data_IF_691867819922
#
_entry.id   IF_691867819922
#
_cell.length_a   1.000
_cell.length_b   1.000
_cell.length_c   1.000
_cell.angle_alpha   90.00
_cell.angle_beta   90.00
_cell.angle_gamma   90.00
#
_symmetry.space_group_name_H-M   'P 1'
#
loop_
_entity.id
_entity.type
_entity.pdbx_description
1 polymer ?
#
# COMPACT_ATOMS: atom_id res chain seq x y z
N UNK A 1 -39.97 26.61 0.53
CA UNK A 1 -39.80 25.32 0.93
C UNK A 1 -38.76 25.53 1.68
N UNK A 2 -39.12 24.42 3.02
CA UNK A 2 -37.82 24.86 4.29
C UNK A 2 -37.05 23.65 3.84
N UNK A 3 -35.69 23.90 3.66
CA UNK A 3 -34.92 22.76 3.82
C UNK A 3 -34.46 22.09 5.45
N UNK A 4 -34.64 20.91 5.34
CA UNK A 4 -34.45 19.93 6.56
C UNK A 4 -33.38 19.82 6.99
N UNK A 5 -32.39 20.21 7.63
CA UNK A 5 -30.83 19.42 8.10
C UNK A 5 -31.09 18.22 9.19
N UNK A 6 -30.93 17.17 8.55
CA UNK A 6 -30.34 15.90 8.84
C UNK A 6 -29.61 16.30 10.56
N UNK A 7 -29.96 15.58 11.86
CA UNK A 7 -28.68 15.71 13.05
C UNK A 7 -27.44 14.72 12.77
N UNK A 8 -26.52 15.59 13.18
CA UNK A 8 -25.12 15.01 12.81
C UNK A 8 -25.24 13.48 13.60
N UNK A 9 -25.41 13.10 14.31
CA UNK A 9 -25.85 11.57 14.72
C UNK A 9 -26.58 10.77 13.43
N UNK A 10 -27.56 11.27 13.09
CA UNK A 10 -28.35 10.18 12.06
C UNK A 10 -27.64 10.39 10.83
N UNK A 11 -26.89 11.25 10.55
CA UNK A 11 -25.86 11.64 9.23
C UNK A 11 -24.95 10.64 9.54
N UNK A 12 -24.08 10.61 10.83
CA UNK A 12 -23.45 9.28 10.95
C UNK A 12 -23.85 7.72 11.67
N UNK A 13 -25.27 7.84 11.35
CA UNK A 13 -25.77 6.37 11.36
C UNK A 13 -25.80 5.81 10.12
N UNK A 14 -26.37 6.59 8.67
CA UNK A 14 -26.45 6.68 7.84
C UNK A 14 -25.17 6.48 7.08
N UNK A 15 -24.27 7.01 7.29
CA UNK A 15 -23.01 6.81 6.83
C UNK A 15 -22.66 5.71 7.57
N UNK A 16 -22.02 4.77 8.39
CA UNK A 16 -21.95 4.00 9.25
C UNK A 16 -22.69 3.11 8.26
N UNK A 17 -24.29 2.78 8.35
CA UNK A 17 -24.93 1.98 7.43
C UNK A 17 -24.45 1.61 6.12
N UNK A 18 -24.40 2.93 5.63
CA UNK A 18 -23.58 2.84 3.79
C UNK A 18 -22.26 2.04 3.90
N UNK A 19 -21.88 2.53 4.34
CA UNK A 19 -19.86 1.96 4.46
C UNK A 19 -20.05 0.35 5.11
N UNK A 20 -20.81 -0.13 5.97
CA UNK A 20 -21.24 -1.57 6.37
C UNK A 20 -21.75 -2.25 4.82
N UNK A 21 -22.58 -1.67 4.43
CA UNK A 21 -23.17 -2.58 2.78
C UNK A 21 -21.29 -2.01 1.49
N UNK A 22 -21.30 -1.33 1.64
CA UNK A 22 -20.12 -1.20 0.62
C UNK A 22 -18.75 -1.82 0.71
N UNK A 23 -17.95 -1.64 2.07
CA UNK A 23 -17.55 -3.05 2.51
C UNK A 23 -17.87 -4.10 1.89
N UNK A 24 -19.21 -4.88 2.38
CA UNK A 24 -19.27 -6.22 1.55
C UNK A 24 -19.80 -6.39 0.04
N UNK A 25 -19.44 -5.25 -0.81
CA UNK A 25 -19.66 -5.34 -2.43
C UNK A 25 -18.69 -5.02 -2.78
N UNK A 26 -17.39 -4.23 -2.33
CA UNK A 26 -16.08 -3.99 -2.44
C UNK A 26 -15.09 -4.53 -2.00
N UNK A 27 -14.06 -4.69 -2.66
CA UNK A 27 -12.97 -5.18 -1.75
C UNK A 27 -12.00 -4.09 -0.79
N UNK A 28 -11.68 -4.56 0.25
CA UNK A 28 -11.49 -4.41 1.35
C UNK A 28 -9.94 -2.81 0.85
N UNK A 29 -9.46 -3.26 0.10
CA UNK A 29 -8.31 -2.63 -0.87
C UNK A 29 -8.76 -1.25 -1.46
N UNK A 30 -9.73 -1.17 -1.74
CA UNK A 30 -10.67 -0.07 -2.56
C UNK A 30 -11.46 0.57 -1.77
N UNK A 31 -12.59 -0.10 -0.97
CA UNK A 31 -13.10 0.29 0.21
C UNK A 31 -12.16 1.75 1.16
N UNK A 32 -10.94 1.27 1.70
CA UNK A 32 -10.32 1.58 2.57
C UNK A 32 -9.35 3.10 1.61
N UNK A 33 -9.15 3.11 0.05
CA UNK A 33 -8.47 3.63 -0.31
C UNK A 33 -9.72 4.77 -1.15
N UNK A 34 -10.73 4.78 -1.37
CA UNK A 34 -11.67 5.55 -2.23
C UNK A 34 -13.09 5.37 -1.28
N UNK A 35 -13.43 5.10 -0.05
CA UNK A 35 -14.72 5.27 0.40
C UNK A 35 -14.35 5.87 2.05
N UNK A 36 -13.51 5.36 2.58
CA UNK A 36 -13.39 5.98 4.04
C UNK A 36 -12.34 7.10 4.10
N UNK A 37 -11.79 7.49 3.36
CA UNK A 37 -10.90 8.65 3.39
C UNK A 37 -12.39 10.22 2.91
N UNK A 38 -13.27 9.63 2.53
CA UNK A 38 -14.56 10.42 1.90
C UNK A 38 -15.56 10.39 3.08
N UNK A 39 -15.41 10.92 4.17
CA UNK A 39 -16.90 10.58 4.77
C UNK A 39 -18.28 11.55 4.59
N UNK A 40 -19.11 11.09 4.76
CA UNK A 40 -20.16 11.88 4.94
C UNK A 40 -20.47 13.30 5.27
N UNK A 41 -20.79 14.20 5.49
CA UNK A 41 -20.66 15.25 6.53
C UNK A 41 -21.98 15.87 7.27
N UNK A 42 -22.90 16.01 5.98
CA UNK A 42 -24.44 16.82 6.02
C UNK A 42 -25.50 15.87 5.04
N UNK A 43 -26.20 15.83 5.23
CA UNK A 43 -27.48 15.55 4.95
C UNK A 43 -28.68 16.48 4.62
N UNK A 44 -29.31 16.82 3.30
CA UNK A 44 -30.34 18.24 3.84
C UNK A 44 -31.55 17.26 3.09
N UNK A 45 -32.56 17.38 2.94
CA UNK A 45 -34.16 17.53 2.51
C UNK A 45 -34.58 18.37 1.86
N UNK A 46 -35.02 18.49 0.66
CA UNK A 46 -35.79 19.40 0.25
C UNK A 46 -37.07 18.14 -0.51
N UNK A 47 -38.35 18.32 0.06
CA UNK A 47 -39.27 17.39 -0.46
C UNK A 47 -39.18 16.38 -0.60
N UNK A 48 -38.91 15.63 -1.73
CA UNK A 48 -38.71 14.17 -1.73
C UNK A 48 -37.05 13.59 -1.99
N UNK A 49 -36.87 14.66 -2.31
CA UNK A 49 -34.77 15.14 -2.76
C UNK A 49 -34.00 14.79 -1.49
N UNK A 50 -33.05 14.50 -1.40
CA UNK A 50 -31.80 14.40 -0.46
C UNK A 50 -30.50 14.75 -1.49
N UNK A 51 -30.00 15.49 -0.84
CA UNK A 51 -28.81 16.05 -1.12
C UNK A 51 -27.54 15.81 0.03
N UNK A 52 -26.64 14.82 -0.48
CA UNK A 52 -25.93 14.26 0.56
C UNK A 52 -24.62 14.81 0.20
N UNK A 53 -23.92 15.18 1.23
CA UNK A 53 -22.45 15.89 1.42
C UNK A 53 -21.24 15.30 1.78
N UNK A 54 -20.66 14.48 0.57
CA UNK A 54 -19.08 13.65 0.90
C UNK A 54 -18.22 14.80 0.74
N UNK A 55 -17.18 14.77 1.97
CA UNK A 55 -15.99 15.50 1.92
C UNK A 55 -15.08 14.59 1.43
N UNK A 56 -13.93 15.27 0.50
CA UNK A 56 -12.74 14.20 -0.26
C UNK A 56 -12.07 15.27 0.32
N UNK A 57 -10.61 14.15 0.84
CA UNK A 57 -9.50 15.05 1.10
C UNK A 57 -8.98 15.77 0.14
N UNK A 58 -9.24 15.39 -1.23
CA UNK A 58 -8.58 16.47 -2.69
C UNK A 58 -9.31 16.27 -3.53
N UNK A 59 -9.40 17.20 -4.52
CA UNK A 59 -10.41 16.80 -5.65
C UNK A 59 -9.81 15.89 -6.82
N UNK A 60 -8.68 14.93 -6.71
CA UNK A 60 -8.90 13.94 -6.92
C UNK A 60 -9.36 12.71 -6.53
N UNK A 61 -9.62 12.66 -5.04
CA UNK A 61 -10.57 11.70 -4.40
C UNK A 61 -12.00 11.99 -4.98
N UNK A 62 -12.26 12.96 -4.73
CA UNK A 62 -13.78 13.58 -5.30
C UNK A 62 -14.17 13.14 -6.78
N UNK A 63 -13.51 13.65 -7.67
CA UNK A 63 -13.10 13.41 -9.32
C UNK A 63 -13.22 12.08 -9.31
N UNK A 64 -12.35 10.94 -8.78
CA UNK A 64 -12.64 9.13 -8.38
C UNK A 64 -13.70 8.73 -8.12
N UNK A 65 -13.95 9.13 -6.72
CA UNK A 65 -15.27 9.05 -6.54
C UNK A 65 -16.56 9.06 -7.08
N UNK A 66 -16.49 10.00 -7.64
CA UNK A 66 -17.54 10.23 -8.05
C UNK A 66 -17.77 9.89 -9.70
N UNK A 67 -16.58 9.73 -10.45
CA UNK A 67 -16.47 8.59 -11.63
C UNK A 67 -16.72 7.54 -11.25
N UNK A 68 -16.04 6.77 -10.65
CA UNK A 68 -15.74 5.33 -10.84
C UNK A 68 -17.02 4.55 -9.71
N UNK A 69 -17.43 5.29 -8.42
CA UNK A 69 -18.26 5.17 -7.59
C UNK A 69 -19.17 5.94 -7.20
N UNK A 70 -19.75 6.80 -7.94
CA UNK A 70 -20.81 8.15 -7.91
C UNK A 70 -22.21 7.03 -7.58
N UNK A 71 -22.87 6.56 -8.82
CA UNK A 71 -23.80 5.42 -9.24
C UNK A 71 -23.73 4.20 -8.44
N UNK A 72 -22.86 3.75 -7.64
CA UNK A 72 -22.65 2.74 -6.56
C UNK A 72 -22.85 3.25 -5.35
N UNK A 73 -22.82 4.61 -4.79
CA UNK A 73 -22.85 5.68 -3.60
C UNK A 73 -24.41 5.82 -3.69
N UNK A 74 -24.71 6.61 -4.35
CA UNK A 74 -26.09 7.22 -5.24
C UNK A 74 -26.80 5.89 -5.19
N UNK A 75 -27.05 4.90 -5.38
CA UNK A 75 -27.62 3.52 -5.08
C UNK A 75 -28.03 3.16 -3.33
N UNK A 76 -26.65 3.22 -2.72
CA UNK A 76 -26.48 2.89 -1.22
C UNK A 76 -26.96 3.53 -0.82
N UNK A 77 -26.69 5.04 -0.91
CA UNK A 77 -27.55 6.07 0.34
C UNK A 77 -28.76 6.14 -0.22
N UNK A 78 -29.24 5.73 -1.48
CA UNK A 78 -30.81 5.73 -1.48
C UNK A 78 -31.39 4.62 -0.85
N UNK A 79 -30.59 3.56 -0.89
CA UNK A 79 -31.10 2.28 -0.34
C UNK A 79 -31.27 2.53 1.26
N UNK A 80 -30.53 3.13 1.77
CA UNK A 80 -30.68 3.39 3.43
C UNK A 80 -31.26 4.39 3.81
N UNK A 81 -31.29 5.55 2.99
CA UNK A 81 -32.43 6.77 3.10
C UNK A 81 -33.86 6.58 3.36
N UNK A 82 -34.08 5.65 2.21
CA UNK A 82 -35.37 5.00 1.68
C UNK A 82 -36.22 6.44 0.47
N UNK A 83 -35.09 7.39 0.23
CA UNK A 83 -35.58 8.54 -0.78
C UNK A 83 -34.07 8.89 -2.08
N UNK A 84 -34.29 9.39 -3.27
CA UNK A 84 -33.85 9.55 -3.84
C UNK A 84 -32.63 10.64 -3.47
N UNK A 85 -31.47 10.21 -3.35
CA UNK A 85 -30.43 11.15 -3.37
C UNK A 85 -29.08 11.68 -4.11
N UNK A 86 -29.57 12.69 -4.03
CA UNK A 86 -27.67 13.72 -4.72
C UNK A 86 -27.21 13.82 -4.09
N UNK A 87 -25.65 13.12 -4.98
CA UNK A 87 -24.48 13.33 -4.10
C UNK A 87 -23.54 15.01 -4.46
N UNK A 88 -23.36 15.62 -3.50
CA UNK A 88 -22.48 16.52 -3.52
C UNK A 88 -21.15 16.08 -3.21
N UNK A 89 -20.02 16.96 -3.78
CA UNK A 89 -18.78 16.23 -3.46
C UNK A 89 -17.96 17.66 -3.54
N UNK A 90 -17.48 17.86 -1.93
CA UNK A 90 -16.56 19.06 -1.91
C UNK A 90 -14.91 18.48 -1.50
N UNK A 91 -14.48 19.48 -1.40
CA UNK A 91 -12.92 19.30 -1.44
C UNK A 91 -12.82 20.26 -0.05
N UNK A 92 -12.18 19.36 1.06
CA UNK A 92 -11.72 19.82 2.27
C UNK A 92 -11.10 19.07 3.36
N UNK A 93 -10.85 19.53 4.22
CA UNK A 93 -10.10 18.52 5.55
C UNK A 93 -11.08 18.22 6.14
N UNK A 94 -11.83 16.56 6.31
CA UNK A 94 -12.65 16.38 7.27
C UNK A 94 -12.56 16.26 8.74
N UNK A 95 -11.34 16.78 9.03
CA UNK A 95 -11.25 16.92 10.48
C UNK A 95 -11.63 18.48 11.01
N UNK A 96 -11.13 19.24 10.28
CA UNK A 96 -11.32 20.78 10.71
C UNK A 96 -12.59 21.03 10.74
N UNK A 97 -14.12 20.69 10.03
CA UNK A 97 -15.10 20.76 10.35
C UNK A 97 -16.06 19.88 11.49
N UNK A 98 -15.10 19.26 12.12
CA UNK A 98 -15.17 18.72 13.16
C UNK A 98 -15.66 19.82 14.30
N UNK A 99 -14.97 20.53 14.05
CA UNK A 99 -14.93 21.38 15.78
C UNK A 99 -14.98 22.56 15.84
N UNK A 100 -15.78 22.80 14.60
CA UNK A 100 -16.49 24.60 14.36
C UNK A 100 -17.60 24.20 15.28
N UNK A 101 -18.82 23.24 15.55
CA UNK A 101 -19.90 23.03 16.24
C UNK A 101 -19.40 22.62 17.95
N UNK A 102 -18.35 23.07 18.37
CA UNK A 102 -18.57 22.67 19.65
C UNK A 102 -18.12 24.63 20.68
N UNK A 103 -18.26 25.53 20.07
CA UNK A 103 -18.27 26.72 20.57
C UNK A 103 -19.64 27.61 19.90
N UNK A 104 -20.56 27.59 21.04
CA UNK A 104 -21.49 28.50 21.89
C UNK A 104 -22.39 27.55 22.73
N UNK A 105 -22.43 27.91 23.85
CA UNK A 105 -22.99 28.04 25.08
C UNK A 105 -22.61 27.84 26.33
N UNK A 106 -22.80 29.21 26.91
CA UNK A 106 -22.38 29.20 28.45
C UNK A 106 -23.24 28.94 29.68
N UNK A 107 -22.80 28.58 30.43
CA UNK A 107 -23.08 28.39 31.77
C UNK A 107 -24.25 27.93 32.55
N UNK A 108 -24.55 27.36 33.24
CA UNK A 108 -24.81 27.47 34.64
C UNK A 108 -24.63 26.51 35.80
N UNK A 109 -24.05 26.75 36.58
CA UNK A 109 -23.58 25.81 37.92
C UNK A 109 -24.98 25.07 38.52
N UNK A 110 -24.78 23.73 39.57
CA UNK A 110 -24.61 23.81 41.03
C UNK A 110 -25.76 22.75 41.07
N UNK A 111 -25.62 21.99 42.15
CA UNK A 111 -25.84 20.94 41.97
C UNK A 111 -27.04 20.19 42.96
N UNK A 112 -27.04 18.87 43.43
CA UNK A 112 -27.84 18.29 44.53
C UNK A 112 -28.27 17.19 44.71
N UNK A 113 -27.50 16.04 45.75
CA UNK A 113 -28.40 14.64 46.41
C UNK A 113 -28.74 13.50 45.25
N UNK A 114 -28.08 12.33 45.62
CA UNK A 114 -28.60 11.39 46.36
C UNK A 114 -30.37 10.70 46.54
N UNK A 115 -30.51 9.42 45.72
CA UNK A 115 -31.16 8.69 46.25
C UNK A 115 -31.35 7.24 45.69
N UNK A 116 -30.93 6.48 46.54
CA UNK A 116 -30.62 4.63 46.23
C UNK A 116 -32.05 4.10 45.19
N UNK A 117 -32.03 3.61 44.75
CA UNK A 117 -32.66 2.27 44.46
C UNK A 117 -31.88 1.44 43.29
N UNK A 118 -31.45 0.73 43.49
CA UNK A 118 -31.29 -1.10 42.69
C UNK A 118 -32.80 -2.20 42.23
N UNK A 119 -32.63 -2.46 40.89
CA UNK A 119 -31.28 -3.85 40.08
C UNK A 119 -31.69 -3.48 38.83
N UNK A 120 -29.79 -4.14 38.93
CA UNK A 120 -30.23 -4.80 37.39
C UNK A 120 -30.03 -4.74 36.25
N UNK A 121 -29.45 -4.09 35.23
CA UNK A 121 -28.68 -4.87 33.99
C UNK A 121 -27.47 -3.98 33.80
N UNK A 122 -26.66 -5.35 33.17
CA UNK A 122 -25.34 -5.39 33.84
C UNK A 122 -24.77 -4.52 32.45
N UNK A 123 -24.30 -3.20 32.27
CA UNK A 123 -23.94 -2.35 31.18
C UNK A 123 -22.65 -2.64 31.14
N UNK A 124 -21.68 -2.90 29.91
CA UNK A 124 -19.92 -3.31 30.40
C UNK A 124 -19.42 -1.86 30.76
N UNK A 125 -18.83 -2.27 31.96
CA UNK A 125 -18.46 -1.58 32.70
C UNK A 125 -16.79 -0.47 31.62
N UNK A 126 -16.90 0.78 32.31
CA UNK A 126 -15.88 1.48 31.21
C UNK A 126 -14.53 1.06 31.74
N UNK A 127 -14.27 0.22 32.77
CA UNK A 127 -13.15 -0.32 33.05
C UNK A 127 -12.70 -1.52 32.23
N UNK A 128 -13.61 -2.14 32.13
CA UNK A 128 -13.43 -3.27 30.41
C UNK A 128 -13.04 -2.93 29.13
N UNK A 129 -13.49 -1.44 28.91
CA UNK A 129 -13.56 -0.93 27.84
C UNK A 129 -11.85 0.01 27.73
N UNK A 130 -11.57 0.54 28.88
CA UNK A 130 -10.05 0.20 29.32
C UNK A 130 -9.23 -0.85 28.99
N UNK A 131 -9.36 -1.67 29.54
CA UNK A 131 -8.51 -3.05 29.32
C UNK A 131 -8.72 -3.47 28.42
N UNK A 132 -9.47 -3.38 27.47
CA UNK A 132 -9.41 -4.12 25.81
C UNK A 132 -9.13 -3.40 24.88
N UNK A 133 -8.64 -1.96 25.28
CA UNK A 133 -7.89 -1.00 24.71
C UNK A 133 -6.28 -0.76 25.04
N UNK A 134 -6.08 -1.19 26.08
CA UNK A 134 -4.36 -1.59 26.66
C UNK A 134 -4.23 -2.81 26.38
N UNK A 135 -4.98 -4.01 26.41
CA UNK A 135 -4.87 -5.12 25.66
C UNK A 135 -4.47 -5.06 24.55
N UNK A 136 -5.03 -4.10 23.44
CA UNK A 136 -5.22 -4.15 21.62
C UNK A 136 -3.66 -3.44 21.77
N UNK A 137 -3.93 -2.80 22.40
CA UNK A 137 -2.55 -1.38 22.07
C UNK A 137 -1.02 -2.70 22.29
N UNK A 138 -0.59 -3.06 23.76
CA UNK A 138 0.15 -3.96 24.15
C UNK A 138 0.14 -5.45 22.98
N UNK A 139 -0.52 -5.57 22.21
CA UNK A 139 0.07 -6.76 21.03
C UNK A 139 -0.23 -6.10 20.03
N UNK A 140 -0.65 -4.79 19.69
CA UNK A 140 0.00 -4.32 18.35
C UNK A 140 1.49 -3.64 18.46
N UNK A 141 1.66 -3.22 19.97
CA UNK A 141 3.21 -3.05 20.24
C UNK A 141 4.01 -4.45 19.78
N UNK A 142 3.66 -5.28 20.71
CA UNK A 142 4.21 -6.64 20.39
C UNK A 142 4.52 -7.21 18.45
N UNK A 143 3.29 -7.20 17.86
CA UNK A 143 3.25 -7.72 16.59
C UNK A 143 4.42 -6.15 16.00
N UNK A 144 4.73 -5.59 16.33
CA UNK A 144 5.59 -4.22 15.50
C UNK A 144 6.82 -4.77 15.99
N UNK A 145 7.12 -5.00 17.35
CA UNK A 145 8.68 -5.24 17.39
C UNK A 145 9.09 -6.50 16.78
N UNK A 146 8.03 -7.32 16.53
CA UNK A 146 8.36 -8.96 15.77
C UNK A 146 8.57 -8.26 14.44
N UNK A 147 7.81 -7.70 13.87
CA UNK A 147 7.95 -7.21 12.38
C UNK A 147 9.18 -6.95 12.47
N UNK A 148 9.76 -5.80 12.96
CA UNK A 148 11.28 -5.35 13.51
C UNK A 148 12.26 -6.59 13.66
N UNK A 149 12.05 -7.32 14.39
CA UNK A 149 13.02 -8.30 14.46
C UNK A 149 13.34 -9.54 13.28
N UNK A 150 12.08 -9.52 12.76
CA UNK A 150 11.60 -10.04 11.70
C UNK A 150 12.77 -9.45 9.89
N UNK A 151 12.81 -8.28 10.13
CA UNK A 151 13.02 -7.72 8.87
C UNK A 151 11.84 -6.98 8.16
N UNK A 152 10.96 -7.25 8.60
CA UNK A 152 10.04 -6.13 7.94
C UNK A 152 9.93 -5.10 8.12
N UNK A 153 9.50 -4.07 7.17
CA UNK A 153 9.25 -2.66 6.88
C UNK A 153 8.33 -2.09 7.61
N UNK A 154 8.64 -0.96 8.74
CA UNK A 154 7.52 -0.56 8.96
C UNK A 154 6.09 0.00 8.12
N UNK A 155 6.13 0.66 7.09
CA UNK A 155 5.63 1.33 6.09
C UNK A 155 4.71 0.27 5.08
N UNK A 156 5.27 -1.17 5.26
CA UNK A 156 5.05 -2.07 4.10
C UNK A 156 3.79 -2.52 4.50
N UNK A 157 2.64 -2.67 5.08
CA UNK A 157 1.19 -2.83 5.05
C UNK A 157 0.05 -2.51 4.73
N UNK A 158 -0.71 -3.42 4.71
CA UNK A 158 -1.98 -2.92 3.86
C UNK A 158 -2.78 -1.84 3.51
N UNK A 159 -2.80 -1.29 4.98
CA UNK A 159 -2.96 0.72 4.68
C UNK A 159 -2.40 1.39 3.84
N UNK A 160 -0.96 1.28 3.68
CA UNK A 160 -0.34 2.08 2.86
C UNK A 160 -0.38 1.62 1.49
N UNK A 161 -1.10 0.31 1.21
CA UNK A 161 -0.61 0.18 -0.67
C UNK A 161 -2.16 0.59 -0.81
N UNK A 162 -1.59 0.72 -2.37
CA UNK A 162 -3.01 1.92 -3.07
C UNK A 162 -3.61 1.00 -3.88
N UNK A 163 -4.48 0.95 -3.84
CA UNK A 163 -5.40 -0.57 -4.93
C UNK A 163 -6.14 0.37 -6.04
N UNK A 164 -5.58 -0.42 -7.35
CA UNK A 164 -6.86 0.00 -8.53
C UNK A 164 -6.60 -1.06 -9.27
N UNK A 165 -7.90 -1.67 -10.21
CA UNK A 165 -8.05 -2.47 -11.02
C UNK A 165 -6.84 -3.03 -11.48
N UNK A 166 -5.68 -2.77 -11.63
CA UNK A 166 -4.54 -3.16 -12.19
C UNK A 166 -4.18 -4.26 -11.37
N UNK A 167 -4.43 -3.80 -9.56
CA UNK A 167 -3.50 -4.62 -8.68
C UNK A 167 -4.35 -5.17 -7.44
N UNK A 168 -5.85 -5.46 -7.71
CA UNK A 168 -6.33 -5.31 -6.93
C UNK A 168 -7.01 -6.88 -6.58
N UNK A 169 -6.17 -7.57 -7.50
CA UNK A 169 -6.17 -9.06 -7.61
C UNK A 169 -5.25 -9.97 -6.50
N UNK A 170 -4.20 -9.05 -6.71
CA UNK A 170 -3.02 -9.20 -6.28
C UNK A 170 -3.48 -8.72 -4.74
N UNK A 171 -3.81 -7.83 -4.24
CA UNK A 171 -4.46 -7.34 -2.88
C UNK A 171 -5.30 -7.88 -2.07
N UNK A 172 -6.25 -8.46 -3.30
CA UNK A 172 -6.96 -9.31 -2.27
C UNK A 172 -6.63 -10.88 -2.37
N UNK A 173 -5.96 -11.40 -2.98
CA UNK A 173 -5.12 -12.84 -2.67
C UNK A 173 -4.01 -12.69 -1.49
N UNK A 174 -3.37 -11.56 -1.81
CA UNK A 174 -2.87 -11.00 0.10
C UNK A 174 -3.44 -11.24 0.96
N UNK A 175 -4.62 -10.19 0.99
CA UNK A 175 -5.44 -10.61 1.89
C UNK A 175 -6.27 -11.74 2.57
N UNK A 176 -6.41 -12.61 1.46
CA UNK A 176 -6.95 -14.06 1.90
C UNK A 176 -5.79 -14.64 2.37
N UNK A 177 -4.39 -15.15 2.35
CA UNK A 177 -3.33 -15.58 2.33
C UNK A 177 -2.92 -15.10 3.93
N UNK A 178 -3.12 -13.75 4.10
CA UNK A 178 -3.02 -13.31 5.66
C UNK A 178 -3.99 -13.93 6.26
N UNK A 179 -5.41 -13.67 6.19
CA UNK A 179 -5.99 -14.44 7.15
C UNK A 179 -6.60 -16.05 7.19
N UNK A 180 -6.04 -16.58 6.31
CA UNK A 180 -5.68 -18.01 6.74
C UNK A 180 -4.53 -18.49 5.74
N UNK A 181 -3.58 -18.49 6.44
CA UNK A 181 -2.34 -18.77 6.07
C UNK A 181 -2.00 -20.25 6.41
N UNK A 182 -1.08 -20.77 5.00
CA UNK A 182 -1.50 -22.36 4.79
C UNK A 182 -2.93 -23.31 4.44
N UNK A 183 -3.77 -22.09 3.75
CA UNK A 183 -5.28 -22.91 3.83
C UNK A 183 -5.73 -22.56 1.56
N UNK A 184 -5.40 -21.11 2.03
CA UNK A 184 -6.39 -19.77 0.86
C UNK A 184 -5.61 -20.36 -0.29
N UNK A 185 -3.64 -19.77 -1.15
CA UNK A 185 -3.66 -20.05 -1.95
C UNK A 185 -1.97 -20.05 -1.39
N UNK A 186 -1.05 -21.93 -1.74
CA UNK A 186 -0.12 -22.10 -1.43
C UNK A 186 0.91 -22.85 -2.47
N UNK A 187 1.95 -22.83 -3.20
CA UNK A 187 2.62 -21.08 -2.55
C UNK A 187 1.35 -20.00 -3.29
N UNK A 188 1.86 -18.71 -2.76
CA UNK A 188 0.99 -17.20 -3.22
C UNK A 188 2.81 -16.53 -4.21
N UNK A 189 2.35 -16.61 -5.42
CA UNK A 189 3.37 -16.36 -6.27
C UNK A 189 3.00 -15.09 -7.09
N UNK A 190 3.83 -14.16 -6.59
CA UNK A 190 3.83 -12.69 -7.27
C UNK A 190 4.85 -12.00 -8.07
N UNK A 191 4.68 -11.85 -9.22
CA UNK A 191 5.42 -11.15 -10.19
C UNK A 191 5.10 -10.35 -10.83
N UNK A 192 6.05 -9.72 -11.44
CA UNK A 192 5.82 -8.21 -12.42
C UNK A 192 6.86 -7.03 -12.61
N UNK A 193 6.99 -6.18 -13.01
CA UNK A 193 8.43 -5.21 -13.42
C UNK A 193 8.92 -4.93 -11.92
N UNK A 194 9.87 -3.97 -12.17
CA UNK A 194 10.60 -3.57 -10.76
C UNK A 194 9.54 -2.30 -10.25
N UNK A 195 9.32 -2.48 -8.85
CA UNK A 195 8.55 -0.87 -8.26
C UNK A 195 7.13 -1.71 -8.40
N UNK A 196 6.24 -2.33 -8.85
CA UNK A 196 5.42 -2.40 -8.43
C UNK A 196 4.29 -2.85 -7.42
N UNK A 197 5.30 -3.06 -6.57
CA UNK A 197 4.58 -3.26 -4.84
C UNK A 197 4.48 -4.77 -4.61
N UNK A 198 5.50 -5.47 -5.38
CA UNK A 198 5.64 -6.92 -4.90
C UNK A 198 5.84 -7.36 -3.56
N UNK A 199 7.17 -6.90 -3.02
CA UNK A 199 7.66 -6.89 -1.24
C UNK A 199 6.96 -6.09 -1.07
N UNK A 200 6.21 -5.00 -1.12
CA UNK A 200 5.17 -4.53 0.00
C UNK A 200 4.06 -5.06 0.04
N UNK A 201 3.38 -5.58 -1.09
CA UNK A 201 2.36 -7.03 -0.27
C UNK A 201 2.85 -8.20 0.64
N UNK A 202 4.09 -8.71 -0.30
CA UNK A 202 4.60 -9.94 0.65
C UNK A 202 4.28 -9.19 2.17
N UNK A 203 4.97 -8.24 2.25
CA UNK A 203 5.39 -8.10 3.82
C UNK A 203 4.42 -7.47 4.61
N UNK A 204 3.34 -6.80 3.90
CA UNK A 204 1.85 -6.45 4.47
C UNK A 204 1.02 -7.87 4.94
N UNK A 205 1.37 -8.82 4.17
CA UNK A 205 0.54 -10.34 4.49
C UNK A 205 1.92 -10.91 6.01
N UNK A 206 2.95 -10.24 6.12
CA UNK A 206 3.50 -10.81 7.31
C UNK A 206 3.11 -10.00 8.31
N UNK A 207 2.95 -8.75 8.27
CA UNK A 207 2.48 -7.49 9.23
C UNK A 207 0.68 -8.24 9.94
N UNK A 208 0.13 -8.93 8.88
CA UNK A 208 -0.84 -8.56 9.44
C UNK A 208 -1.46 -10.21 10.09
N UNK A 209 -0.31 -11.12 9.69
CA UNK A 209 -0.05 -12.42 10.45
C UNK A 209 0.02 -12.59 11.54
N UNK A 210 1.32 -11.57 11.72
CA UNK A 210 1.87 -11.16 12.98
C UNK A 210 0.96 -10.23 14.02
N UNK A 211 -0.10 -9.33 13.43
CA UNK A 211 -1.45 -8.67 14.57
C UNK A 211 -2.12 -10.23 14.59
N UNK A 212 -2.33 -10.59 13.77
CA UNK A 212 -3.14 -11.82 14.26
C UNK A 212 -2.81 -12.75 15.27
N UNK A 213 -1.82 -12.92 15.14
CA UNK A 213 -1.01 -14.15 15.81
C UNK A 213 0.26 -13.57 16.19
N UNK A 214 0.86 -13.28 17.09
CA UNK A 214 2.31 -12.70 17.51
C UNK A 214 2.86 -13.48 17.76
N UNK A 215 2.63 -14.63 17.86
CA UNK A 215 3.44 -16.28 18.11
C UNK A 215 3.90 -16.57 16.98
N UNK A 216 3.46 -16.32 15.56
CA UNK A 216 3.69 -16.87 14.64
C UNK A 216 5.54 -16.60 14.00
N UNK A 217 5.82 -18.23 13.43
CA UNK A 217 7.11 -18.08 13.51
C UNK A 217 7.35 -17.88 11.70
N UNK A 218 7.55 -16.07 11.47
CA UNK A 218 7.59 -15.48 10.01
C UNK A 218 8.95 -16.04 9.97
N UNK A 219 9.68 -16.28 8.75
CA UNK A 219 10.92 -16.51 8.14
C UNK A 219 11.19 -15.37 6.52
N UNK A 220 10.93 -14.26 7.31
CA UNK A 220 11.52 -13.02 5.73
C UNK A 220 12.90 -13.17 5.41
N UNK A 221 13.18 -13.37 4.16
CA UNK A 221 14.63 -13.17 3.54
C UNK A 221 14.46 -13.09 2.00
N UNK A 222 15.65 -12.65 1.41
CA UNK A 222 15.33 -12.19 0.25
C UNK A 222 16.44 -13.76 -0.85
N UNK A 223 16.00 -14.11 -1.87
CA UNK A 223 16.68 -15.39 -2.73
C UNK A 223 18.54 -15.01 -2.58
N UNK A 224 18.56 -13.72 -2.50
CA UNK A 224 20.41 -13.64 -2.57
C UNK A 224 20.76 -13.96 -0.86
N UNK A 225 19.91 -13.50 -0.21
CA UNK A 225 20.54 -13.73 1.49
C UNK A 225 20.34 -14.90 1.67
N UNK A 226 18.88 -15.66 1.31
CA UNK A 226 19.00 -17.51 1.31
C UNK A 226 20.36 -18.00 0.60
N UNK A 227 20.76 -17.42 -0.18
CA UNK A 227 21.62 -18.18 -0.94
C UNK A 227 23.20 -18.18 -0.33
N UNK A 228 23.22 -16.82 0.39
CA UNK A 228 24.60 -16.31 0.79
C UNK A 228 24.44 -17.28 2.54
N UNK A 229 23.05 -17.51 2.99
CA UNK A 229 23.23 -18.08 4.21
C UNK A 229 23.41 -19.93 3.96
N UNK A 230 22.94 -20.51 2.96
CA UNK A 230 23.28 -21.80 2.60
C UNK A 230 24.65 -21.95 2.52
N UNK A 231 24.76 -20.85 1.53
CA UNK A 231 26.39 -21.65 1.32
C UNK A 231 27.57 -20.86 2.90
N UNK A 232 26.81 -20.10 3.19
CA UNK A 232 27.96 -20.29 5.09
C UNK A 232 27.67 -21.10 5.69
N UNK A 233 26.46 -21.23 5.50
CA UNK A 233 25.95 -22.69 6.49
C UNK A 233 26.74 -24.10 5.88
N UNK A 234 26.73 -24.32 4.94
CA UNK A 234 27.81 -25.52 4.15
C UNK A 234 29.31 -25.31 4.80
N UNK A 235 29.94 -24.15 4.25
CA UNK A 235 31.35 -23.62 4.19
C UNK A 235 31.50 -23.73 5.81
N UNK A 236 30.67 -23.35 7.22
CA UNK A 236 30.88 -23.54 8.39
C UNK A 236 30.24 -25.04 9.17
N UNK A 237 29.65 -25.93 8.57
CA UNK A 237 28.96 -27.10 8.85
C UNK A 237 28.06 -26.64 9.72
N UNK A 238 27.09 -25.60 9.72
CA UNK A 238 26.16 -25.29 10.20
C UNK A 238 24.46 -25.37 9.76
N UNK A 239 24.76 -26.66 8.74
CA UNK A 239 23.52 -26.71 7.50
C UNK A 239 21.93 -27.50 8.78
N UNK A 240 22.66 -27.86 9.99
CA UNK A 240 21.51 -28.16 10.54
C UNK A 240 20.22 -26.85 11.53
N UNK A 241 21.53 -25.93 11.47
CA UNK A 241 20.34 -24.10 11.94
C UNK A 241 20.08 -23.97 11.31
N UNK A 242 20.42 -24.24 9.52
CA UNK A 242 20.01 -23.41 8.55
C UNK A 242 18.85 -24.01 8.16
N UNK A 243 18.72 -25.41 7.98
CA UNK A 243 17.63 -26.53 7.63
C UNK A 243 16.09 -25.96 9.17
N UNK A 244 16.88 -26.02 10.32
CA UNK A 244 15.90 -25.68 11.38
C UNK A 244 14.97 -24.28 11.36
N UNK A 245 15.49 -22.91 11.00
CA UNK A 245 14.97 -22.22 10.87
C UNK A 245 14.09 -22.16 9.61
N UNK A 246 14.73 -22.36 8.42
CA UNK A 246 13.58 -22.17 7.25
C UNK A 246 12.67 -23.30 6.76
N UNK A 247 12.72 -24.41 7.95
CA UNK A 247 11.82 -25.60 7.26
C UNK A 247 10.81 -25.80 8.93
N UNK A 248 11.12 -24.98 9.65
CA UNK A 248 10.26 -24.80 10.86
C UNK A 248 9.63 -23.66 10.68
N UNK A 249 9.54 -23.18 9.72
CA UNK A 249 8.23 -21.84 9.75
C UNK A 249 7.24 -21.87 9.81
N UNK A 250 6.84 -20.78 10.12
CA UNK A 250 4.63 -21.03 10.30
C UNK A 250 4.70 -20.31 8.83
N UNK A 251 5.38 -19.26 8.37
CA UNK A 251 5.22 -18.19 7.10
C UNK A 251 6.97 -18.08 6.22
N UNK A 252 6.90 -18.78 5.07
CA UNK A 252 8.02 -18.51 4.84
C UNK A 252 7.85 -16.96 3.52
N UNK A 253 8.31 -16.00 3.79
CA UNK A 253 8.50 -15.04 2.63
C UNK A 253 9.53 -14.92 1.66
N UNK A 254 10.02 -15.23 0.88
CA UNK A 254 11.26 -15.10 0.24
C UNK A 254 10.88 -14.13 -1.14
N UNK A 255 11.87 -13.25 -0.92
CA UNK A 255 11.83 -12.38 -2.10
C UNK A 255 12.89 -12.57 -2.82
N UNK A 256 12.56 -11.85 -4.50
CA UNK A 256 12.98 -12.24 -5.69
C UNK A 256 13.90 -13.74 -5.91
N UNK A 257 13.04 -14.27 -5.40
CA UNK A 257 13.22 -15.97 -6.14
C UNK A 257 14.27 -16.00 -7.11
N UNK A 258 14.46 -15.25 -8.10
CA UNK A 258 15.05 -15.92 -9.46
C UNK A 258 16.57 -15.48 -9.02
N UNK A 259 17.06 -14.82 -8.12
CA UNK A 259 18.30 -14.94 -7.32
C UNK A 259 19.14 -16.32 -7.02
N UNK A 260 17.86 -17.50 -7.08
CA UNK A 260 18.75 -18.57 -6.30
C UNK A 260 18.63 -19.71 -8.21
N UNK A 261 18.42 -18.67 -8.90
CA UNK A 261 18.61 -20.03 -10.44
C UNK A 261 20.00 -19.82 -10.93
N UNK A 262 20.26 -20.81 -11.34
CA UNK A 262 21.84 -21.20 -11.76
C UNK A 262 22.55 -21.80 -10.57
N UNK A 263 22.14 -21.80 -9.43
CA UNK A 263 22.64 -22.64 -8.07
C UNK A 263 22.14 -24.00 -8.02
N UNK A 264 23.01 -25.04 -8.34
CA UNK A 264 22.16 -26.30 -7.78
C UNK A 264 22.11 -26.68 -6.69
N UNK A 265 23.02 -26.73 -5.65
CA UNK A 265 23.04 -26.63 -4.41
C UNK A 265 21.71 -26.11 -3.86
N UNK A 266 21.71 -24.88 -4.20
CA UNK A 266 20.94 -23.51 -3.35
C UNK A 266 19.28 -24.07 -3.77
N UNK A 267 18.94 -24.64 -4.68
CA UNK A 267 17.71 -25.00 -5.75
C UNK A 267 17.62 -26.13 -4.76
N UNK A 268 18.20 -26.97 -4.99
CA UNK A 268 17.74 -28.47 -4.05
C UNK A 268 17.81 -28.01 -2.51
N UNK A 269 17.96 -27.31 -1.94
CA UNK A 269 17.47 -27.20 -0.57
C UNK A 269 16.71 -26.37 -0.47
N UNK A 270 16.01 -25.78 -1.37
CA UNK A 270 15.12 -24.67 -1.42
C UNK A 270 14.24 -25.69 -2.17
N UNK A 271 14.20 -26.78 -2.63
CA UNK A 271 13.06 -27.52 -2.74
C UNK A 271 12.42 -28.69 -1.94
N UNK A 272 14.15 -29.15 -0.91
CA UNK A 272 13.65 -29.32 -0.02
C UNK A 272 12.85 -28.63 1.41
N UNK A 273 13.17 -27.62 1.12
CA UNK A 273 12.83 -26.52 2.50
C UNK A 273 11.20 -26.14 1.84
N UNK A 274 11.00 -26.36 0.48
CA UNK A 274 9.63 -26.12 0.13
C UNK A 274 8.68 -27.32 0.00
N UNK A 275 9.14 -28.51 -0.20
CA UNK A 275 8.49 -29.58 0.11
C UNK A 275 8.29 -29.86 2.04
N UNK A 276 8.73 -29.45 2.48
CA UNK A 276 8.64 -29.59 4.22
C UNK A 276 7.89 -28.42 4.46
N UNK A 277 7.50 -27.80 4.33
CA UNK A 277 6.36 -26.35 4.71
C UNK A 277 5.15 -26.67 3.72
N UNK A 278 5.15 -26.85 2.80
CA UNK A 278 3.92 -27.17 2.09
C UNK A 278 3.17 -28.61 2.83
N UNK A 279 4.17 -29.92 2.73
CA UNK A 279 3.54 -30.88 3.71
C UNK A 279 3.34 -30.73 4.87
N UNK A 280 3.35 -29.43 5.52
CA UNK A 280 3.02 -29.38 6.86
C UNK A 280 1.84 -28.29 6.86
N UNK A 281 0.91 -27.86 5.69
CA UNK A 281 0.41 -26.75 5.20
C UNK A 281 0.87 -25.20 6.29
N UNK A 282 2.33 -25.06 5.81
CA UNK A 282 2.89 -23.79 6.76
C UNK A 282 2.52 -22.64 5.45
N UNK A 283 2.23 -21.52 5.27
CA UNK A 283 2.29 -20.74 4.02
C UNK A 283 3.47 -20.33 3.29
N UNK A 284 3.96 -19.98 2.29
CA UNK A 284 4.88 -19.98 1.25
C UNK A 284 4.51 -19.20 0.51
N UNK A 285 4.85 -17.84 0.82
CA UNK A 285 4.91 -16.56 0.08
C UNK A 285 6.20 -15.89 -0.84
N UNK A 286 5.76 -15.95 -2.30
CA UNK A 286 7.22 -15.63 -2.83
C UNK A 286 7.00 -14.43 -3.92
N UNK A 287 8.05 -13.80 -4.56
CA UNK A 287 8.27 -13.03 -5.30
C UNK A 287 9.42 -12.90 -6.53
N UNK A 288 8.60 -12.62 -7.44
CA UNK A 288 10.01 -12.45 -8.58
C UNK A 288 9.83 -11.46 -9.85
N UNK A 289 10.77 -11.16 -10.48
CA UNK A 289 10.56 -9.91 -11.69
C UNK A 289 9.75 -10.25 -12.45
N UNK A 290 9.47 -11.91 -13.08
CA UNK A 290 9.48 -12.98 -14.24
C UNK A 290 8.45 -14.03 -13.08
N UNK A 291 7.51 -14.62 -14.22
CA UNK A 291 6.92 -15.55 -13.87
C UNK A 291 8.18 -16.91 -14.07
N UNK A 292 7.64 -18.06 -13.48
CA UNK A 292 8.72 -18.73 -13.16
C UNK A 292 9.16 -19.64 -13.92
N UNK A 293 8.66 -19.98 -15.26
CA UNK A 293 8.57 -20.74 -16.73
C UNK A 293 9.69 -19.86 -17.74
N UNK A 294 9.76 -18.52 -17.15
CA UNK A 294 10.92 -17.76 -17.47
C UNK A 294 12.11 -17.14 -16.72
N UNK A 295 12.27 -17.83 -15.84
CA UNK A 295 13.29 -17.89 -14.99
C UNK A 295 14.34 -18.74 -15.62
N UNK A 296 15.63 -18.31 -16.56
CA UNK A 296 16.34 -19.28 -16.54
C UNK A 296 17.36 -19.95 -16.05
N UNK A 297 17.67 -21.46 -16.11
CA UNK A 297 18.22 -22.05 -15.20
C UNK A 297 17.89 -22.52 -14.01
N UNK A 298 16.40 -21.77 -14.02
CA UNK A 298 15.54 -22.86 -12.48
C UNK A 298 15.05 -24.47 -13.09
N UNK A 299 15.43 -24.86 -11.98
CA UNK A 299 15.19 -26.55 -12.23
C UNK A 299 13.51 -26.98 -12.31
N UNK A 300 13.50 -27.94 -13.35
CA UNK A 300 12.23 -27.93 -13.70
C UNK A 300 11.24 -28.81 -12.69
N UNK A 301 11.54 -29.38 -11.78
CA UNK A 301 10.93 -29.90 -10.24
C UNK A 301 10.57 -28.44 -9.34
N UNK A 302 11.60 -27.69 -9.66
CA UNK A 302 11.30 -26.65 -8.45
C UNK A 302 10.53 -25.82 -9.36
N UNK A 303 10.29 -25.42 -10.42
CA UNK A 303 9.19 -24.84 -11.69
C UNK A 303 8.37 -25.09 -11.62
N UNK A 304 7.78 -26.65 -11.26
CA UNK A 304 6.54 -27.07 -11.20
C UNK A 304 5.96 -26.85 -9.80
N UNK A 305 6.75 -26.73 -8.72
CA UNK A 305 5.99 -26.32 -7.49
C UNK A 305 5.94 -25.03 -7.23
N UNK A 306 6.28 -23.69 -8.06
CA UNK A 306 6.14 -22.75 -7.88
C UNK A 306 4.83 -22.32 -8.47
N UNK A 307 4.57 -23.03 -9.59
CA UNK A 307 3.60 -22.95 -10.43
C UNK A 307 2.31 -23.32 -9.73
N UNK A 308 2.38 -24.22 -9.03
CA UNK A 308 1.57 -25.27 -8.42
C UNK A 308 0.92 -24.37 -7.61
N UNK A 309 0.52 -23.41 -7.14
CA UNK A 309 -0.07 -22.61 -6.46
C UNK A 309 -0.63 -21.50 -7.07
N UNK A 310 -1.16 -20.29 -6.43
CA UNK A 310 -1.82 -18.90 -7.24
C UNK A 310 -0.78 -17.91 -7.95
N UNK A 311 -0.34 -17.82 -9.36
CA UNK A 311 0.55 -17.10 -9.65
C UNK A 311 -0.51 -15.50 -10.10
N UNK A 312 0.39 -14.24 -9.52
CA UNK A 312 -0.40 -13.17 -9.99
C UNK A 312 0.63 -11.98 -10.58
N UNK A 313 0.52 -11.68 -11.54
CA UNK A 313 1.05 -10.50 -12.19
C UNK A 313 0.69 -8.87 -11.74
N UNK A 314 1.39 -8.41 -11.03
CA UNK A 314 1.65 -6.96 -10.77
C UNK A 314 1.73 -5.75 -12.02
N UNK A 315 0.67 -5.59 -12.70
CA UNK A 315 1.39 -4.38 -13.71
C UNK A 315 1.74 -3.35 -13.00
N UNK A 316 2.14 -2.37 -14.36
CA UNK A 316 3.01 -1.44 -14.16
C UNK A 316 1.62 -0.31 -13.50
N UNK A 317 2.11 0.33 -12.66
CA UNK A 317 0.92 1.07 -11.87
C UNK A 317 0.25 2.39 -12.74
N UNK A 318 -0.93 2.69 -13.23
CA UNK A 318 -1.59 3.83 -13.70
C UNK A 318 -1.29 4.80 -13.54
N UNK A 319 -1.12 5.62 -14.27
CA UNK A 319 -1.21 7.59 -13.86
C UNK A 319 -1.96 8.04 -12.49
N UNK A 320 -3.30 7.23 -12.11
CA UNK A 320 -3.84 7.90 -10.89
C UNK A 320 -3.56 6.81 -9.85
N UNK A 321 -3.36 5.72 -9.96
CA UNK A 321 -2.70 4.93 -9.18
C UNK A 321 -1.23 5.34 -8.67
N UNK A 322 0.05 6.33 -9.64
CA UNK A 322 0.75 6.62 -8.80
C UNK A 322 1.06 7.68 -8.11
N UNK A 323 -0.47 8.61 -8.52
CA UNK A 323 -0.97 10.07 -7.94
C UNK A 323 -1.29 9.80 -6.32
N UNK A 324 -2.16 8.52 -6.65
CA UNK A 324 -2.58 7.92 -5.05
C UNK A 324 -1.39 7.54 -4.26
N UNK A 325 -0.39 6.67 -4.97
CA UNK A 325 0.65 6.39 -4.62
C UNK A 325 1.31 7.25 -3.78
N UNK A 326 1.80 8.70 -4.35
CA UNK A 326 2.29 9.61 -4.21
C UNK A 326 1.65 10.43 -2.99
N UNK A 327 0.58 10.38 -2.87
CA UNK A 327 -0.27 10.55 -2.07
C UNK A 327 -0.10 10.30 -0.69
N UNK A 328 -0.38 8.73 -0.38
CA UNK A 328 -0.41 8.09 0.70
C UNK A 328 1.13 8.21 0.99
N UNK A 329 1.91 7.98 0.17
CA UNK A 329 3.18 8.16 1.01
C UNK A 329 3.58 9.61 1.02
N UNK A 330 3.57 10.64 0.25
CA UNK A 330 3.53 12.16 1.08
C UNK A 330 3.42 12.35 2.80
N UNK A 331 2.02 11.73 2.65
CA UNK A 331 1.26 11.77 3.84
C UNK A 331 2.14 10.58 5.14
N UNK A 332 2.53 9.65 4.71
CA UNK A 332 3.64 9.25 6.00
C UNK A 332 5.00 9.52 6.12
N UNK A 333 4.94 10.43 5.30
CA UNK A 333 6.87 11.19 5.27
C UNK A 333 6.14 12.03 5.20
N UNK A 334 5.13 12.96 6.41
CA UNK A 334 4.77 14.39 6.74
C UNK A 334 5.43 15.56 5.80
N UNK A 335 4.96 15.31 4.33
CA UNK A 335 5.41 16.51 2.99
C UNK A 335 3.81 16.57 2.57
N UNK A 336 3.91 18.24 2.70
CA UNK A 336 2.85 18.59 2.36
C UNK A 336 2.85 18.92 0.92
N UNK A 337 2.43 17.38 0.26
CA UNK A 337 2.20 17.26 -1.47
C UNK A 337 1.15 18.23 -1.89
N UNK A 338 0.71 18.99 -3.03
CA UNK A 338 -0.36 18.96 -3.31
C UNK A 338 -1.05 18.17 -4.56
N UNK A 339 -2.07 18.32 -4.57
CA UNK A 339 -2.50 17.28 -5.91
C UNK A 339 -2.10 17.26 -7.37
N UNK A 340 -2.01 18.53 -7.84
CA UNK A 340 -1.28 19.17 -8.58
C UNK A 340 -0.01 18.95 -8.96
N UNK A 341 0.99 18.85 -7.60
CA UNK A 341 2.68 18.10 -7.19
C UNK A 341 2.67 17.44 -7.70
N UNK A 342 1.40 15.85 -6.86
CA UNK A 342 1.60 14.56 -7.25
C UNK A 342 0.97 14.55 -8.50
N UNK A 343 0.47 14.95 -9.35
CA UNK A 343 -0.13 14.51 -10.63
C UNK A 343 1.62 15.35 -11.63
N UNK A 344 1.91 15.79 -11.68
CA UNK A 344 3.12 16.83 -11.96
C UNK A 344 4.25 15.49 -12.00
N UNK A 345 4.92 15.20 -10.76
CA UNK A 345 5.29 13.88 -10.30
C UNK A 345 5.24 12.43 -11.06
N UNK A 346 3.98 12.18 -10.85
CA UNK A 346 3.27 10.95 -11.46
C UNK A 346 3.33 10.79 -13.06
N UNK A 347 3.49 11.79 -13.64
CA UNK A 347 3.43 12.25 -14.89
C UNK A 347 4.46 11.94 -15.50
N UNK A 348 6.16 12.21 -14.69
CA UNK A 348 7.27 12.26 -14.85
C UNK A 348 7.66 10.48 -14.47
N UNK A 349 7.38 9.82 -13.64
CA UNK A 349 7.66 8.73 -12.84
C UNK A 349 6.80 7.74 -12.81
N UNK A 350 7.47 6.55 -13.51
CA UNK A 350 6.73 4.85 -14.10
C UNK A 350 6.78 4.28 -12.73
N UNK A 351 7.32 4.59 -12.09
CA UNK A 351 7.28 3.29 -10.47
C UNK A 351 7.17 3.63 -9.05
N UNK A 352 6.62 2.71 -8.16
CA UNK A 352 6.27 3.33 -6.92
C UNK A 352 7.80 3.55 -6.48
N UNK A 353 8.90 3.02 -6.61
CA UNK A 353 9.90 2.70 -6.46
C UNK A 353 11.01 4.35 -6.48
N UNK A 354 10.56 4.76 -7.65
CA UNK A 354 10.80 6.19 -8.16
C UNK A 354 10.03 7.60 -7.24
N UNK A 355 8.88 7.19 -6.97
CA UNK A 355 8.15 8.31 -6.06
C UNK A 355 8.55 7.74 -4.98
N UNK A 356 9.11 7.03 -4.61
CA UNK A 356 9.52 7.07 -3.34
C UNK A 356 11.09 7.89 -3.00
N UNK A 357 11.76 7.57 -4.32
CA UNK A 357 13.36 8.21 -4.09
C UNK A 357 12.74 10.23 -4.30
N UNK A 358 11.95 10.27 -5.16
CA UNK A 358 11.51 11.65 -5.42
C UNK A 358 11.12 12.45 -4.05
N UNK A 359 10.41 11.98 -3.41
CA UNK A 359 9.73 12.03 -1.81
C UNK A 359 10.97 12.38 -1.05
N UNK A 360 11.92 11.16 -0.61
CA UNK A 360 12.87 11.25 0.02
C UNK A 360 13.81 12.52 -0.29
N UNK A 361 13.98 12.56 -1.75
CA UNK A 361 14.76 13.96 -2.46
C UNK A 361 14.22 15.21 -1.66
N UNK A 362 12.89 15.45 -1.69
CA UNK A 362 12.30 16.21 -1.24
C UNK A 362 12.40 17.21 -0.14
N UNK A 363 12.01 15.77 0.84
CA UNK A 363 12.17 15.14 1.80
C UNK A 363 13.43 16.03 3.27
N UNK A 364 14.52 15.87 1.99
CA UNK A 364 16.14 16.08 2.36
C UNK A 364 16.14 17.33 1.82
N UNK A 365 15.29 18.20 1.02
CA UNK A 365 15.35 19.90 0.58
C UNK A 365 15.00 20.27 1.44
N UNK A 366 13.43 20.04 2.35
CA UNK A 366 12.87 20.83 2.96
C UNK A 366 13.54 20.53 4.58
N UNK A 367 14.16 19.93 5.09
CA UNK A 367 14.41 19.11 6.25
C UNK A 367 16.06 20.18 6.55
N UNK A 368 16.95 19.72 5.98
CA UNK A 368 18.22 20.02 5.74
C UNK A 368 18.53 21.56 4.75
N UNK A 369 17.84 21.95 4.02
CA UNK A 369 18.07 23.11 3.59
C UNK A 369 16.95 24.64 3.84
N UNK A 370 16.11 24.00 4.53
CA UNK A 370 15.02 24.86 5.23
C UNK A 370 14.33 25.53 3.57
N UNK A 371 13.86 24.68 2.44
CA UNK A 371 13.24 25.07 0.99
C UNK A 371 11.74 24.65 1.49
N UNK A 372 10.76 25.54 1.22
CA UNK A 372 9.72 25.18 1.16
C UNK A 372 9.05 24.46 0.22
N UNK A 373 8.28 23.82 -0.13
CA UNK A 373 7.63 22.94 -0.76
C UNK A 373 7.10 23.56 -2.14
N UNK A 374 7.67 23.80 -3.25
CA UNK A 374 7.51 24.73 -4.20
C UNK A 374 7.44 23.69 -5.78
N UNK A 375 6.18 24.27 -6.76
CA UNK A 375 6.35 23.48 -7.67
C UNK A 375 7.61 23.63 -8.14
N UNK A 376 8.35 24.74 -8.47
CA UNK A 376 9.52 24.63 -9.21
C UNK A 376 10.72 23.90 -8.36
N UNK A 377 10.59 23.64 -7.18
CA UNK A 377 11.80 22.93 -6.51
C UNK A 377 11.47 21.27 -6.73
N UNK A 378 10.18 20.72 -7.27
CA UNK A 378 9.88 19.63 -7.52
C UNK A 378 10.60 19.61 -9.22
N UNK A 379 9.90 20.66 -10.33
CA UNK A 379 10.66 20.28 -11.62
C UNK A 379 11.96 20.21 -11.46
N UNK A 380 12.75 21.18 -10.80
CA UNK A 380 14.52 20.75 -10.40
C UNK A 380 14.73 19.73 -10.26
N UNK A 381 14.41 18.97 -9.08
CA UNK A 381 13.98 17.63 -9.07
C UNK A 381 13.98 16.31 -9.72
N UNK A 382 12.96 16.72 -10.80
CA UNK A 382 12.47 15.67 -11.51
C UNK A 382 13.44 15.58 -12.78
N UNK A 383 14.00 17.00 -13.27
CA UNK A 383 15.20 17.16 -14.35
C UNK A 383 16.44 16.74 -13.96
N UNK A 384 17.19 17.13 -12.52
CA UNK A 384 18.30 16.35 -11.78
C UNK A 384 17.96 15.10 -12.00
N UNK A 385 17.45 14.43 -11.90
CA UNK A 385 16.64 12.91 -11.74
C UNK A 385 16.78 12.24 -13.92
N UNK A 386 16.50 13.18 -13.92
CA UNK A 386 16.56 13.04 -15.60
C UNK A 386 17.81 12.98 -16.52
N UNK A 387 18.45 14.22 -15.80
CA UNK A 387 20.14 14.29 -16.57
C UNK A 387 21.03 13.57 -16.32
N UNK A 388 20.77 12.71 -14.72
CA UNK A 388 21.60 11.57 -13.94
C UNK A 388 21.44 10.21 -15.08
N UNK A 389 20.01 9.84 -15.78
CA UNK A 389 19.90 8.66 -16.54
C UNK A 389 20.27 9.03 -17.74
N UNK A 390 20.74 10.35 -18.29
CA UNK A 390 21.10 10.33 -19.55
C UNK A 390 22.59 10.00 -19.41
N UNK A 391 23.29 9.10 -20.09
CA UNK A 391 24.39 8.76 -20.01
C UNK A 391 25.27 9.84 -20.45
N UNK A 392 25.84 10.05 -20.02
CA UNK A 392 27.45 10.97 -20.23
C UNK A 392 27.74 10.92 -21.79
N UNK A 393 27.06 10.89 -22.60
CA UNK A 393 27.58 10.97 -23.68
C UNK A 393 29.23 11.65 -24.28
N UNK A 394 29.95 11.40 -23.83
CA UNK A 394 31.17 11.57 -23.60
C UNK A 394 31.68 11.49 -25.41
N UNK A 395 30.99 12.59 -25.82
CA UNK A 395 30.74 12.82 -27.36
C UNK A 395 32.10 13.02 -28.21
N UNK A 396 33.32 12.80 -28.24
CA UNK A 396 34.46 12.96 -28.58
C UNK A 396 34.15 13.63 -29.78
N UNK A 397 35.43 14.90 -29.89
CA UNK A 397 34.97 15.50 -31.10
C UNK A 397 35.35 14.65 -32.81
N UNK A 398 35.93 14.14 -32.09
CA UNK A 398 36.09 12.41 -33.98
C UNK A 398 34.91 12.23 -34.09
N UNK A 399 33.97 11.97 -32.88
CA UNK A 399 32.61 10.97 -33.23
C UNK A 399 32.23 11.74 -33.85
N UNK A 400 31.81 13.70 -33.85
CA UNK A 400 31.36 14.38 -33.97
C UNK A 400 31.43 14.33 -35.66
N UNK A 401 32.79 14.70 -35.76
CA UNK A 401 33.10 14.88 -36.96
C UNK A 401 32.94 13.55 -37.94
N UNK A 402 33.54 12.45 -37.46
CA UNK A 402 32.74 11.38 -38.05
C UNK A 402 31.26 11.16 -38.40
N UNK A 403 29.92 11.29 -37.82
CA UNK A 403 29.03 11.98 -37.96
C UNK A 403 28.34 12.72 -39.15
N UNK A 404 29.11 13.94 -38.85
CA UNK A 404 29.09 14.81 -40.28
C UNK A 404 29.41 14.90 -41.25
N UNK A 405 30.40 13.85 -41.24
CA UNK A 405 31.35 13.52 -42.67
C UNK A 405 30.43 12.07 -43.48
N UNK A 406 29.99 11.52 -42.77
CA UNK A 406 28.84 9.78 -42.97
C UNK A 406 27.57 10.81 -43.54
N UNK A 407 26.57 11.87 -42.79
CA UNK A 407 25.41 12.60 -42.77
C UNK A 407 26.11 13.50 -44.41
N UNK A 408 26.77 13.95 -44.72
CA UNK A 408 27.11 14.84 -45.33
C UNK A 408 28.16 14.39 -47.18
N UNK A 409 28.62 13.30 -46.55
CA UNK A 409 29.31 12.30 -47.83
C UNK A 409 30.39 13.24 -47.92
N UNK A 410 31.27 13.61 -47.04
CA UNK A 410 32.45 14.73 -46.95
C UNK A 410 33.72 13.60 -46.50
N UNK A 411 34.73 14.31 -47.03
CA UNK A 411 36.20 13.72 -46.34
C UNK A 411 36.60 14.28 -44.76
N UNK A 412 36.80 13.67 -44.19
CA UNK A 412 37.02 14.02 -42.66
C UNK A 412 38.34 15.14 -43.05
N UNK A 413 39.18 15.12 -43.67
CA UNK A 413 40.02 16.25 -44.22
C UNK A 413 39.70 17.48 -44.71
N UNK A 414 38.01 17.56 -44.92
CA UNK A 414 38.13 18.75 -46.35
C UNK A 414 36.85 19.18 -44.89
N UNK A 415 36.26 19.00 -43.77
CA UNK A 415 35.91 19.25 -42.25
C UNK A 415 36.37 20.53 -41.59
N UNK A 416 38.23 20.23 -42.10
CA UNK A 416 38.96 21.00 -40.95
C UNK A 416 39.41 22.10 -41.75
N UNK A 417 39.03 22.62 -43.02
CA UNK A 417 39.56 23.75 -44.07
C UNK A 417 39.04 25.02 -43.72
N UNK A 418 37.75 25.02 -43.55
CA UNK A 418 36.87 25.95 -43.47
C UNK A 418 36.68 27.10 -42.46
#
# INVERSE_FOLDING_TARGET
MSTQEWSNEKVKEVWQTACAQLELELSQGVFNTWILPNPLIQISATGQKITATIVSPTGFHATNLKGKFGAHLTKVLSGVTGKSVQIDYQVGNPMLRRNENKTSTHNSQQPIKSNQAQPSTQSPRVEDLFSEANAQSVEKNQAQVRAKTVGLQKDYVFENFAVSSSNEMAHAAATAVSQNPGESYNPLFLYGGVGVGKTHLMQAIGHNILLANPSSKIVYSTGEEFTNQIINAIQTKKTINFKSRYRNADVLLLDDVQFIAGKNSVQEEFFHTFNALAKNHKQIVLTSDRPPHEILLLESRLRSRLEAGLMIDIQQPSFELRTAILLIKSKSLNIPVSIEMAKMIAARVDSARKIGGILNTLKSAIELRGKELSLELIERTLITEADQKRPKLNVKINDVIKTVSDHYHLKQQEIGRA
#
